data_IF_270273587316
#
_entry.id   IF_270273587316
#
_cell.length_a   1.000
_cell.length_b   1.000
_cell.length_c   1.000
_cell.angle_alpha   90.00
_cell.angle_beta   90.00
_cell.angle_gamma   90.00
#
_symmetry.space_group_name_H-M   'P 1'
#
loop_
_entity.id
_entity.type
_entity.pdbx_description
1 polymer ?
#
# COMPACT_ATOMS: atom_id res chain seq x y z
N UNK A 1 -19.55 23.41 -6.00
CA UNK A 1 -18.97 22.90 -5.36
C UNK A 1 -17.44 23.82 -5.51
N UNK A 2 -17.44 24.51 -3.76
CA UNK A 2 -15.84 24.70 -3.34
C UNK A 2 -14.70 23.96 -3.88
N UNK A 3 -13.52 24.57 -5.00
CA UNK A 3 -12.68 23.93 -4.86
C UNK A 3 -11.66 23.69 -3.47
N UNK A 4 -11.80 24.43 -3.11
CA UNK A 4 -11.04 24.23 -1.83
C UNK A 4 -11.43 23.62 -0.50
N UNK A 5 -12.16 22.96 -0.54
CA UNK A 5 -12.36 21.81 0.62
C UNK A 5 -11.66 20.90 0.58
N UNK A 6 -10.56 20.40 1.07
CA UNK A 6 -9.87 19.38 0.87
C UNK A 6 -9.87 18.43 2.19
N UNK A 7 -10.28 19.48 3.23
CA UNK A 7 -10.24 18.83 4.70
C UNK A 7 -11.86 18.70 4.81
N UNK A 8 -12.31 17.92 4.30
CA UNK A 8 -13.84 17.56 4.63
C UNK A 8 -14.57 15.96 5.77
N UNK A 9 -15.13 16.34 6.41
CA UNK A 9 -15.45 15.17 7.30
C UNK A 9 -15.85 14.01 6.79
N UNK A 10 -16.44 13.77 5.69
CA UNK A 10 -16.88 12.99 5.03
C UNK A 10 -15.31 12.05 4.71
N UNK A 11 -14.10 12.81 4.19
CA UNK A 11 -12.88 12.40 3.58
C UNK A 11 -12.17 11.88 4.61
N UNK A 12 -12.44 12.37 6.01
CA UNK A 12 -11.44 12.31 7.09
C UNK A 12 -12.27 10.56 8.02
N UNK A 13 -13.28 10.35 7.52
CA UNK A 13 -14.21 9.21 8.29
C UNK A 13 -13.59 8.07 7.22
N UNK A 14 -13.64 8.30 5.56
CA UNK A 14 -13.49 7.40 4.73
C UNK A 14 -12.51 6.42 5.03
N UNK A 15 -11.41 7.56 5.04
CA UNK A 15 -10.18 7.68 5.33
C UNK A 15 -9.88 6.77 6.33
N UNK A 16 -10.28 7.10 7.71
CA UNK A 16 -10.05 6.33 8.87
C UNK A 16 -10.95 5.04 8.95
N UNK A 17 -11.93 4.84 8.13
CA UNK A 17 -12.36 3.41 8.05
C UNK A 17 -11.86 2.40 7.44
N UNK A 18 -11.30 2.95 6.12
CA UNK A 18 -10.36 2.35 5.31
C UNK A 18 -9.07 2.21 5.86
N UNK A 19 -8.32 3.11 6.45
CA UNK A 19 -6.98 2.55 7.38
C UNK A 19 -7.42 1.40 8.65
N UNK A 20 -8.21 0.81 9.20
CA UNK A 20 -8.93 0.56 10.57
C UNK A 20 -8.61 -1.06 9.44
N UNK A 21 -9.74 -0.87 8.34
CA UNK A 21 -9.41 -1.71 7.30
C UNK A 21 -7.96 -2.57 6.69
N UNK A 22 -7.46 -1.69 6.14
CA UNK A 22 -6.33 -1.93 5.67
C UNK A 22 -4.77 -2.22 6.45
N UNK A 23 -4.99 -1.50 7.27
CA UNK A 23 -4.17 -1.67 8.77
C UNK A 23 -4.17 -2.91 9.15
N UNK A 24 -5.35 -3.26 9.85
CA UNK A 24 -6.00 -4.91 10.62
C UNK A 24 -5.51 -5.84 9.30
N UNK A 25 -5.72 -5.62 8.01
CA UNK A 25 -5.58 -6.64 6.78
C UNK A 25 -3.94 -6.90 6.40
N UNK A 26 -3.05 -5.41 6.80
CA UNK A 26 -1.66 -5.74 6.67
C UNK A 26 -1.26 -6.03 7.69
N UNK A 27 -1.67 -6.03 9.39
CA UNK A 27 -1.73 -6.41 10.45
C UNK A 27 -1.59 -8.17 9.98
N UNK A 28 -2.60 -8.65 9.48
CA UNK A 28 -2.41 -9.96 9.30
C UNK A 28 -2.09 -10.72 8.47
N UNK A 29 -1.60 -9.78 7.31
CA UNK A 29 -0.68 -10.40 6.39
C UNK A 29 0.75 -10.20 7.17
N UNK A 30 0.88 -9.54 7.32
CA UNK A 30 2.72 -9.50 7.56
C UNK A 30 2.93 -10.03 8.89
N UNK A 31 1.75 -10.83 9.92
CA UNK A 31 2.32 -11.73 10.77
C UNK A 31 2.37 -12.99 10.11
N UNK A 32 1.23 -13.22 9.45
CA UNK A 32 1.27 -14.51 8.44
C UNK A 32 2.32 -14.74 7.45
N UNK A 33 2.17 -14.04 6.41
CA UNK A 33 3.36 -14.30 5.65
C UNK A 33 5.00 -13.35 5.67
N UNK A 34 5.14 -12.64 6.49
CA UNK A 34 5.92 -11.91 6.54
C UNK A 34 6.18 -10.64 5.69
N UNK A 35 5.46 -10.49 5.06
CA UNK A 35 5.19 -9.47 3.52
C UNK A 35 3.83 -8.24 4.53
N UNK A 36 4.46 -6.73 3.80
CA UNK A 36 2.76 -5.87 3.70
C UNK A 36 2.84 -5.04 2.34
N UNK A 37 1.87 -4.80 2.59
CA UNK A 37 1.24 -3.98 0.69
C UNK A 37 0.95 -2.96 1.12
N UNK A 38 1.64 -1.83 0.48
CA UNK A 38 0.64 -0.45 0.18
C UNK A 38 -0.65 -0.65 -0.04
N UNK A 39 -1.33 0.13 0.68
CA UNK A 39 -2.53 0.55 0.51
C UNK A 39 -3.04 1.72 -0.35
N UNK A 40 -2.21 2.34 -0.66
CA UNK A 40 -2.58 3.69 -1.38
C UNK A 40 -3.50 3.95 -2.61
N UNK A 41 -3.32 2.77 -3.60
CA UNK A 41 -3.98 2.57 -5.12
C UNK A 41 -5.28 1.89 -4.94
N UNK A 42 -5.43 0.60 -3.68
CA UNK A 42 -6.62 0.58 -3.42
C UNK A 42 -7.56 1.12 -2.49
N UNK A 43 -6.72 2.05 -1.42
CA UNK A 43 -7.79 2.90 -0.60
C UNK A 43 -7.92 4.27 -2.14
N UNK A 44 -7.52 4.16 -2.78
CA UNK A 44 -8.02 5.87 -3.46
C UNK A 44 -9.18 5.51 -4.66
N UNK A 45 -8.77 4.44 -4.78
CA UNK A 45 -9.80 3.29 -6.26
C UNK A 45 -11.52 3.49 -4.72
N UNK A 46 -10.86 2.57 -3.57
CA UNK A 46 -12.18 2.58 -2.54
C UNK A 46 -12.95 4.27 -2.23
N UNK A 47 -11.69 4.62 -1.70
CA UNK A 47 -12.18 6.20 -1.63
C UNK A 47 -13.35 6.71 -2.51
N UNK A 48 -13.32 6.65 -3.57
CA UNK A 48 -13.73 7.35 -4.77
C UNK A 48 -15.26 6.01 -4.95
N UNK A 49 -14.98 5.26 -4.62
CA UNK A 49 -16.34 4.00 -5.02
C UNK A 49 -17.11 4.33 -3.88
N UNK A 50 -16.70 4.31 -2.47
CA UNK A 50 -17.61 4.86 -1.20
C UNK A 50 -18.46 6.19 -1.31
N UNK A 51 -17.57 6.86 -1.34
CA UNK A 51 -18.25 8.69 -2.41
C UNK A 51 -19.21 8.72 -3.57
N UNK A 52 -19.24 8.07 -4.20
CA UNK A 52 -20.16 7.09 -5.00
C UNK A 52 -19.10 8.62 -6.38
N UNK A 53 -18.05 8.74 -6.61
CA UNK A 53 -17.79 9.35 -7.72
C UNK A 53 -17.66 11.02 -7.21
N UNK A 54 -18.58 11.85 -6.34
CA UNK A 54 -19.06 13.12 -5.93
C UNK A 54 -17.61 13.25 -5.12
N UNK A 55 -16.76 13.17 -5.25
CA UNK A 55 -15.51 13.37 -4.45
C UNK A 55 -14.90 14.25 -5.27
N UNK A 56 -14.03 15.16 -4.57
CA UNK A 56 -12.85 15.95 -5.08
C UNK A 56 -11.41 14.98 -5.34
N UNK A 57 -10.45 15.77 -5.89
CA UNK A 57 -9.28 15.04 -6.44
C UNK A 57 -8.53 15.56 -5.12
N UNK A 58 -9.14 16.30 -4.30
CA UNK A 58 -8.09 16.74 -3.13
C UNK A 58 -8.36 16.05 -1.92
N UNK A 59 -9.78 15.59 -1.50
CA UNK A 59 -10.86 15.02 -1.00
C UNK A 59 -10.17 13.21 -1.01
N UNK A 60 -10.23 12.57 -2.35
CA UNK A 60 -9.96 11.63 -2.38
C UNK A 60 -8.28 11.48 -2.09
N UNK A 61 -7.48 12.34 -2.34
CA UNK A 61 -6.19 12.26 -1.83
C UNK A 61 -6.42 12.30 -0.65
N UNK A 62 -6.73 13.17 0.59
CA UNK A 62 -6.88 13.37 1.56
C UNK A 62 -7.43 11.72 2.16
N UNK A 63 -8.44 11.27 1.87
CA UNK A 63 -8.70 10.39 2.12
C UNK A 63 -7.58 8.73 2.52
N UNK A 64 -7.18 8.80 0.93
CA UNK A 64 -6.05 7.91 0.56
C UNK A 64 -5.26 8.00 1.55
N UNK A 65 -4.36 9.31 1.80
CA UNK A 65 -3.72 9.13 2.29
C UNK A 65 -3.76 8.73 3.97
N UNK A 66 -4.59 9.32 4.50
CA UNK A 66 -5.23 8.76 5.86
C UNK A 66 -5.46 7.49 5.82
N UNK A 67 -6.10 6.76 4.81
CA UNK A 67 -6.16 4.94 4.92
C UNK A 67 -4.51 4.72 4.50
N UNK A 68 -3.73 4.90 3.88
CA UNK A 68 -2.15 4.44 3.29
C UNK A 68 -1.17 4.73 4.56
N UNK A 69 -1.31 5.71 5.63
CA UNK A 69 -0.47 5.85 6.60
C UNK A 69 -0.40 4.59 7.62
N UNK A 70 -2.24 4.07 7.94
CA UNK A 70 -2.38 3.44 8.43
C UNK A 70 -1.67 1.98 8.65
N UNK A 71 -1.40 1.71 7.24
CA UNK A 71 -0.55 0.50 6.66
C UNK A 71 0.87 0.43 7.17
N UNK A 72 1.55 1.71 6.76
CA UNK A 72 3.01 2.05 7.09
C UNK A 72 3.12 1.77 8.62
N UNK A 73 2.28 2.41 9.59
CA UNK A 73 2.35 2.21 11.28
C UNK A 73 2.53 0.72 11.31
N UNK A 74 1.37 0.01 10.74
CA UNK A 74 1.35 -1.08 10.93
C UNK A 74 2.26 -2.17 10.57
N UNK A 75 3.20 -1.61 9.31
CA UNK A 75 4.04 -2.37 9.15
C UNK A 75 5.39 -2.33 10.01
N UNK A 76 5.50 -1.10 10.65
CA UNK A 76 6.80 -0.96 11.65
C UNK A 76 6.37 -1.72 12.93
N UNK A 77 5.29 -1.89 13.13
CA UNK A 77 4.72 -2.02 14.13
C UNK A 77 4.73 -3.58 14.18
N UNK A 78 4.40 -4.46 13.08
CA UNK A 78 4.30 -6.04 12.72
C UNK A 78 5.59 -6.31 12.86
N UNK A 79 6.63 -5.90 12.67
CA UNK A 79 8.27 -6.24 12.40
C UNK A 79 9.13 -5.91 13.53
N UNK A 80 8.60 -5.61 14.28
CA UNK A 80 9.08 -4.91 15.76
C UNK A 80 8.78 -5.20 16.87
N UNK A 81 7.20 -5.46 17.12
CA UNK A 81 6.80 -6.17 18.51
C UNK A 81 7.05 -7.50 18.61
N UNK A 82 7.08 -8.30 17.43
CA UNK A 82 7.27 -9.67 17.85
C UNK A 82 8.31 -10.08 18.57
N UNK A 83 9.86 -9.12 18.42
CA UNK A 83 10.60 -9.77 18.60
C UNK A 83 10.52 -9.27 20.57
N UNK A 84 9.95 -8.54 21.16
CA UNK A 84 9.83 -8.61 22.58
C UNK A 84 9.06 -9.94 23.11
N UNK A 85 7.82 -10.15 22.24
CA UNK A 85 7.27 -11.32 22.56
C UNK A 85 8.40 -12.55 22.80
N UNK A 86 8.90 -12.68 21.60
CA UNK A 86 10.36 -13.91 21.88
C UNK A 86 11.02 -13.70 23.04
N UNK A 87 11.57 -12.35 23.57
CA UNK A 87 12.36 -12.16 25.20
C UNK A 87 11.38 -12.13 26.40
N UNK A 88 10.09 -12.87 25.94
CA UNK A 88 8.99 -12.86 26.91
C UNK A 88 8.44 -11.45 27.33
N UNK A 89 8.36 -10.28 26.80
CA UNK A 89 8.34 -9.22 27.14
C UNK A 89 6.87 -9.16 26.58
N UNK A 90 5.84 -8.50 26.97
CA UNK A 90 4.48 -8.39 26.17
C UNK A 90 4.15 -7.29 26.77
N UNK A 91 3.83 -6.00 25.84
CA UNK A 91 3.73 -4.94 26.38
C UNK A 91 2.55 -4.66 26.10
N UNK A 92 1.85 -3.90 27.19
CA UNK A 92 0.60 -3.52 27.55
C UNK A 92 0.10 -2.88 26.23
N UNK A 93 -1.15 -2.78 25.60
CA UNK A 93 -1.43 -2.33 24.20
C UNK A 93 -1.67 -0.64 24.41
N UNK A 94 -1.93 0.10 25.63
CA UNK A 94 -1.16 1.53 25.60
C UNK A 94 -0.12 1.91 24.87
N UNK A 95 1.04 1.19 25.43
CA UNK A 95 2.71 1.57 24.98
C UNK A 95 2.78 1.20 23.55
N UNK A 96 1.98 -0.05 23.05
CA UNK A 96 2.35 -0.10 21.51
C UNK A 96 1.70 1.09 20.92
N UNK A 97 0.52 1.49 21.56
CA UNK A 97 -0.05 2.37 20.35
C UNK A 97 0.32 3.94 20.76
N UNK A 98 0.91 4.21 21.88
CA UNK A 98 2.33 5.29 22.28
C UNK A 98 3.07 5.53 21.44
N UNK A 99 3.74 4.27 21.21
CA UNK A 99 5.10 4.58 20.47
C UNK A 99 4.94 4.65 18.89
N UNK A 100 3.36 3.87 18.01
CA UNK A 100 3.30 4.32 17.23
C UNK A 100 2.58 5.67 16.82
N UNK A 101 2.47 6.26 17.79
CA UNK A 101 1.89 7.75 17.54
C UNK A 101 3.29 8.67 17.64
N UNK A 102 4.11 8.37 18.45
CA UNK A 102 5.36 9.09 18.62
C UNK A 102 6.26 8.75 17.68
N UNK A 103 6.19 7.22 17.00
CA UNK A 103 6.68 7.24 15.92
C UNK A 103 5.86 8.02 14.35
N UNK A 104 4.83 7.93 14.34
CA UNK A 104 4.41 8.69 13.34
C UNK A 104 4.76 10.31 13.17
N UNK A 105 4.91 11.24 14.56
CA UNK A 105 4.69 12.29 14.39
C UNK A 105 6.45 12.73 14.00
N UNK A 106 7.33 11.29 14.98
CA UNK A 106 8.60 11.86 14.26
C UNK A 106 8.57 11.71 13.06
N UNK A 107 8.48 10.91 12.49
CA UNK A 107 8.15 10.41 11.16
C UNK A 107 7.95 11.50 10.09
N UNK A 108 6.44 12.12 10.41
CA UNK A 108 6.08 13.60 9.74
C UNK A 108 7.10 14.41 10.48
N UNK A 109 7.68 14.75 11.37
CA UNK A 109 8.62 16.14 11.61
C UNK A 109 9.51 15.63 11.09
N UNK A 110 10.12 14.30 10.86
CA UNK A 110 11.47 14.40 9.82
C UNK A 110 11.03 14.52 8.13
N UNK A 111 9.79 14.13 7.56
CA UNK A 111 9.69 14.31 6.20
C UNK A 111 9.06 15.84 6.24
N UNK A 112 8.66 16.60 6.54
CA UNK A 112 8.68 18.08 6.65
C UNK A 112 9.73 18.82 5.72
N UNK A 113 11.26 18.81 6.44
CA UNK A 113 12.00 19.23 5.49
C UNK A 113 12.65 18.79 4.56
N UNK A 114 12.96 17.60 4.51
CA UNK A 114 13.04 16.71 4.48
C UNK A 114 12.50 16.47 2.30
N UNK A 115 11.09 16.92 2.88
CA UNK A 115 9.84 17.14 1.78
C UNK A 115 10.31 17.66 0.06
N UNK A 116 10.99 18.74 1.07
CA UNK A 116 11.96 20.22 -0.21
C UNK A 116 12.52 20.09 -1.18
N UNK A 117 13.42 18.84 -0.23
CA UNK A 117 14.82 18.34 -1.40
C UNK A 117 14.18 17.46 -1.94
N UNK A 118 13.73 16.13 -1.68
CA UNK A 118 13.78 15.00 -1.91
C UNK A 118 12.45 14.96 -3.18
N UNK A 119 11.23 15.71 -2.57
CA UNK A 119 10.17 15.86 -3.76
C UNK A 119 9.80 16.58 -4.48
N UNK A 120 10.40 17.45 -3.94
CA UNK A 120 10.43 19.44 -4.94
C UNK A 120 11.20 19.40 -5.97
N UNK A 121 12.66 19.50 -4.77
CA UNK A 121 14.05 20.02 -5.94
C UNK A 121 14.46 18.51 -6.71
N UNK A 122 14.49 17.03 -6.02
CA UNK A 122 14.75 15.84 -6.86
C UNK A 122 13.55 15.58 -8.15
N UNK A 123 12.79 16.19 -8.26
CA UNK A 123 11.32 15.41 -8.92
C UNK A 123 11.70 14.82 -10.24
N UNK A 124 12.74 15.23 -10.63
CA UNK A 124 13.09 15.37 -12.08
C UNK A 124 13.71 14.35 -12.56
N UNK A 125 14.72 13.75 -11.04
CA UNK A 125 15.98 12.26 -11.08
C UNK A 125 15.36 11.47 -9.98
N UNK A 126 14.22 11.75 -9.11
CA UNK A 126 14.24 10.76 -8.08
C UNK A 126 12.23 9.86 -8.60
N UNK A 127 12.42 8.76 -9.11
CA UNK A 127 10.91 8.35 -9.44
C UNK A 127 10.66 7.76 -8.50
N UNK A 128 9.17 8.41 -8.38
CA UNK A 128 8.10 8.14 -7.47
C UNK A 128 7.24 6.97 -8.07
N UNK A 129 7.56 5.72 -8.23
CA UNK A 129 6.19 4.88 -9.65
C UNK A 129 5.31 4.70 -8.45
N UNK A 130 4.95 4.35 -6.87
CA UNK A 130 3.95 4.38 -6.31
C UNK A 130 3.17 5.67 -6.27
N UNK A 131 4.02 6.41 -6.01
CA UNK A 131 2.89 8.38 -5.47
C UNK A 131 2.17 8.42 -7.18
N UNK A 132 3.35 7.96 -8.17
CA UNK A 132 2.98 8.78 -9.51
C UNK A 132 1.02 8.01 -10.17
N UNK A 133 1.37 6.62 -9.98
CA UNK A 133 0.58 5.92 -9.84
C UNK A 133 -0.40 6.18 -9.58
N UNK A 134 -0.41 6.01 -8.42
CA UNK A 134 -1.59 6.64 -7.23
C UNK A 134 -2.27 8.03 -7.69
N UNK A 135 -1.79 9.04 -8.27
CA UNK A 135 -1.85 10.47 -8.76
C UNK A 135 -2.69 10.17 -10.02
N UNK A 136 -2.01 9.34 -10.88
CA UNK A 136 -3.22 9.03 -11.84
C UNK A 136 -4.09 8.22 -12.10
N UNK A 137 -4.51 7.57 -10.81
CA UNK A 137 -5.62 6.70 -10.63
C UNK A 137 -6.59 7.59 -9.58
N UNK A 138 -6.16 8.69 -8.92
CA UNK A 138 -6.83 9.58 -8.24
C UNK A 138 -7.60 10.60 -9.75
N UNK A 139 -6.32 10.99 -10.29
CA UNK A 139 -7.27 11.77 -11.21
C UNK A 139 -8.01 10.79 -12.41
N UNK A 140 -7.68 9.99 -13.24
CA UNK A 140 -8.34 8.86 -13.65
C UNK A 140 -10.07 8.75 -13.17
N UNK A 141 -9.80 8.56 -11.43
CA UNK A 141 -11.32 8.03 -10.84
C UNK A 141 -12.11 9.14 -10.84
N UNK A 142 -11.48 10.37 -10.17
CA UNK A 142 -12.21 11.26 -10.14
C UNK A 142 -12.96 12.07 -11.24
N UNK A 143 -11.85 12.24 -12.67
CA UNK A 143 -12.61 12.90 -13.89
C UNK A 143 -13.32 12.09 -14.59
N UNK A 144 -13.94 10.98 -14.46
CA UNK A 144 -15.51 9.95 -14.63
C UNK A 144 -14.59 9.64 -16.15
N UNK A 145 -12.85 9.86 -16.82
CA UNK A 145 -12.79 9.47 -17.67
C UNK A 145 -13.16 7.83 -17.72
N UNK A 146 -12.70 7.14 -19.42
CA UNK A 146 -13.19 5.78 -19.59
C UNK A 146 -11.86 5.18 -19.07
N UNK A 147 -10.81 5.62 -18.34
CA UNK A 147 -9.90 5.56 -17.94
C UNK A 147 -10.15 4.57 -16.13
N UNK A 148 -11.12 4.90 -15.53
CA UNK A 148 -11.85 4.56 -14.80
C UNK A 148 -12.34 3.05 -15.01
N UNK A 149 -12.39 2.82 -15.75
CA UNK A 149 -13.59 1.37 -16.16
C UNK A 149 -12.20 0.11 -16.25
N UNK A 150 -10.92 1.10 -16.60
CA UNK A 150 -9.65 0.19 -16.81
C UNK A 150 -9.29 -0.04 -15.74
N UNK A 151 -9.39 0.23 -14.45
CA UNK A 151 -8.48 0.38 -12.88
C UNK A 151 -9.26 -0.30 -12.75
N UNK A 152 -11.03 -0.17 -12.20
CA UNK A 152 -12.01 -1.17 -11.89
C UNK A 152 -12.00 -2.68 -12.28
N UNK A 153 -11.69 -2.76 -14.15
CA UNK A 153 -11.56 -4.20 -14.65
C UNK A 153 -10.38 -4.96 -13.72
N UNK A 154 -9.20 -3.53 -13.93
CA UNK A 154 -7.77 -4.35 -13.57
C UNK A 154 -7.57 -4.91 -12.06
N UNK A 155 -8.72 -4.32 -11.35
CA UNK A 155 -8.51 -4.61 -10.11
C UNK A 155 -9.62 -6.14 -9.63
N UNK A 156 -10.71 -6.31 -10.50
CA UNK A 156 -11.30 -7.23 -10.42
C UNK A 156 -10.32 -8.89 -11.00
N UNK A 157 -9.78 -8.21 -12.19
CA UNK A 157 -8.76 -9.39 -12.88
C UNK A 157 -7.56 -9.74 -11.56
N UNK A 158 -7.04 -8.84 -10.62
CA UNK A 158 -6.53 -8.86 -10.04
C UNK A 158 -6.60 -9.52 -8.60
N UNK A 159 -8.25 -9.63 -8.32
CA UNK A 159 -8.64 -10.31 -7.39
C UNK A 159 -8.95 -11.40 -7.46
N UNK A 160 -9.29 -11.81 -8.67
CA UNK A 160 -9.68 -12.90 -9.43
C UNK A 160 -9.05 -13.97 -9.39
N UNK A 161 -7.65 -13.11 -9.92
CA UNK A 161 -6.41 -14.05 -9.84
C UNK A 161 -5.85 -14.09 -8.70
N UNK A 162 -5.72 -13.26 -7.43
CA UNK A 162 -5.85 -13.41 -6.06
C UNK A 162 -6.21 -14.72 -5.53
N UNK A 163 -7.82 -15.05 -5.95
CA UNK A 163 -9.09 -15.68 -5.24
C UNK A 163 -8.77 -17.10 -5.96
N UNK A 164 -8.52 -17.29 -7.08
CA UNK A 164 -7.87 -18.30 -7.85
C UNK A 164 -6.86 -18.97 -7.10
N UNK A 165 -5.61 -18.16 -7.01
CA UNK A 165 -4.37 -18.62 -6.63
C UNK A 165 -4.66 -19.06 -4.89
N UNK A 166 -5.44 -18.17 -4.30
CA UNK A 166 -5.02 -18.06 -2.78
C UNK A 166 -6.18 -18.97 -1.86
N UNK A 167 -7.43 -19.27 -3.05
CA UNK A 167 -8.75 -19.88 -2.16
C UNK A 167 -9.08 -21.37 -3.19
N UNK A 168 -8.70 -21.05 -3.77
CA UNK A 168 -8.68 -22.03 -4.92
C UNK A 168 -7.66 -23.31 -4.49
N UNK A 169 -6.46 -22.64 -4.71
CA UNK A 169 -5.23 -23.60 -5.38
C UNK A 169 -5.21 -24.00 -6.52
N UNK A 170 -5.68 -23.28 -7.62
CA UNK A 170 -5.50 -24.14 -8.88
C UNK A 170 -4.22 -22.99 -9.36
N UNK A 171 -3.82 -22.21 -9.16
CA UNK A 171 -2.01 -21.60 -9.79
C UNK A 171 -1.68 -21.39 -8.14
N UNK A 172 -0.47 -22.54 -8.74
CA UNK A 172 0.79 -21.94 -7.17
C UNK A 172 1.17 -20.72 -7.11
N UNK A 173 1.17 -20.27 -5.95
CA UNK A 173 2.01 -18.79 -5.74
C UNK A 173 3.09 -19.01 -5.86
N UNK A 174 4.43 -19.92 -5.60
CA UNK A 174 5.26 -20.13 -5.57
C UNK A 174 5.62 -21.56 -6.58
N UNK A 175 6.88 -21.45 -7.54
CA UNK A 175 7.47 -22.15 -8.59
C UNK A 175 8.88 -22.47 -7.97
N UNK A 176 9.06 -23.89 -7.33
CA UNK A 176 9.79 -23.88 -6.53
C UNK A 176 10.60 -25.04 -6.95
N UNK A 177 12.03 -25.38 -7.44
CA UNK A 177 12.78 -26.31 -8.14
C UNK A 177 13.49 -26.82 -7.02
N UNK A 178 14.45 -28.04 -6.42
CA UNK A 178 15.85 -28.28 -6.00
C UNK A 178 16.47 -28.17 -7.07
N UNK A 179 17.81 -27.65 -6.58
CA UNK A 179 19.38 -27.13 -7.17
C UNK A 179 20.00 -28.68 -6.91
N UNK A 180 20.01 -29.81 -8.11
CA UNK A 180 20.70 -30.74 -8.00
C UNK A 180 21.95 -30.99 -7.39
N UNK A 181 23.04 -30.08 -7.22
CA UNK A 181 24.33 -30.11 -7.27
C UNK A 181 24.57 -28.76 -5.87
N UNK A 182 23.66 -28.79 -5.01
CA UNK A 182 23.18 -28.23 -3.89
C UNK A 182 21.99 -28.83 -3.08
N UNK A 183 22.30 -29.59 -1.78
CA UNK A 183 21.37 -30.69 -1.54
C UNK A 183 20.63 -29.40 -0.28
N UNK A 184 19.38 -29.22 -0.17
CA UNK A 184 18.85 -28.14 0.93
C UNK A 184 19.10 -26.71 -0.11
N UNK A 185 19.38 -26.72 -1.60
CA UNK A 185 19.34 -25.19 -2.35
C UNK A 185 17.72 -24.93 -3.13
N UNK A 186 17.17 -24.72 -2.56
CA UNK A 186 15.99 -24.18 -3.64
C UNK A 186 15.72 -23.71 -4.36
N UNK A 187 15.52 -23.07 -5.23
CA UNK A 187 15.06 -21.74 -6.20
C UNK A 187 13.66 -21.86 -6.41
N UNK A 188 13.42 -21.16 -5.93
CA UNK A 188 11.50 -19.91 -5.81
C UNK A 188 11.59 -18.85 -6.74
N UNK A 189 10.20 -19.09 -7.55
CA UNK A 189 10.18 -18.24 -8.13
C UNK A 189 8.45 -17.90 -7.69
N UNK A 190 8.24 -16.44 -7.13
CA UNK A 190 7.19 -16.21 -6.37
C UNK A 190 6.26 -15.58 -8.12
N UNK A 191 4.86 -16.25 -8.07
CA UNK A 191 4.17 -15.55 -9.01
C UNK A 191 3.15 -14.62 -8.52
N UNK A 192 3.89 -13.10 -8.85
CA UNK A 192 3.49 -11.63 -7.95
C UNK A 192 2.93 -11.14 -8.91
N UNK A 193 1.63 -10.60 -9.46
CA UNK A 193 0.75 -9.64 -10.13
C UNK A 193 1.75 -8.16 -10.06
N UNK A 194 1.53 -8.20 -8.87
CA UNK A 194 1.61 -6.93 -8.07
C UNK A 194 3.21 -6.14 -8.67
N UNK A 195 4.01 -7.46 -8.29
CA UNK A 195 5.45 -7.28 -8.69
C UNK A 195 5.62 -6.68 -10.33
N UNK A 196 4.89 -7.87 -11.31
CA UNK A 196 4.65 -7.78 -12.62
C UNK A 196 4.51 -6.08 -12.98
N UNK A 197 3.47 -5.41 -12.34
CA UNK A 197 3.09 -4.90 -12.77
C UNK A 197 4.13 -3.44 -12.38
N UNK A 198 4.16 -3.63 -11.32
CA UNK A 198 5.82 -2.61 -10.94
C UNK A 198 7.02 -2.64 -11.68
N UNK A 199 7.20 -3.80 -12.10
CA UNK A 199 8.37 -4.15 -13.14
C UNK A 199 8.17 -3.69 -14.24
N UNK A 200 6.45 -3.85 -15.21
CA UNK A 200 6.24 -3.24 -16.33
C UNK A 200 6.26 -1.32 -16.29
N UNK A 201 5.88 -0.81 -15.04
CA UNK A 201 5.67 0.46 -14.73
C UNK A 201 7.06 1.09 -14.74
N UNK A 202 8.27 0.98 -14.20
CA UNK A 202 9.17 0.95 -13.56
C UNK A 202 10.08 0.56 -15.41
N UNK A 203 9.68 0.00 -16.32
CA UNK A 203 10.76 -0.55 -17.07
C UNK A 203 11.69 -1.11 -17.27
N UNK A 204 11.94 -1.86 -18.62
CA UNK A 204 13.14 -2.80 -18.26
C UNK A 204 14.72 -2.54 -17.36
N UNK A 205 15.10 -1.20 -17.89
CA UNK A 205 16.47 -0.85 -17.35
C UNK A 205 16.28 -0.51 -15.74
N UNK A 206 14.96 -0.57 -15.47
CA UNK A 206 15.00 0.15 -13.73
C UNK A 206 14.59 -1.01 -13.21
N UNK A 207 13.97 -2.06 -13.63
CA UNK A 207 13.66 -3.11 -12.95
C UNK A 207 14.59 -4.18 -13.35
N UNK A 208 15.70 -4.44 -13.74
CA UNK A 208 16.65 -5.63 -14.15
C UNK A 208 17.75 -5.07 -12.84
N UNK A 209 17.73 -4.12 -12.07
CA UNK A 209 18.74 -4.00 -10.77
C UNK A 209 18.00 -3.98 -9.36
N UNK A 210 16.59 -4.05 -9.62
CA UNK A 210 15.69 -4.48 -8.27
C UNK A 210 15.57 -5.83 -8.28
#
# INVERSE_FOLDING_TARGET
MNPAAEFTARAVVTGVALGIVFGAANAYLGLKVGMTVSASIPAAVMTVALLRGRVSLLEANLSQTIGSASTSLAAGTIFTVPALFLWGIVPPFWQIALLCLCGGILGLAAMIPLRRMLIVQAHGELPYPEGTACAEVLRATTSGSSGSKWIFRGMLVGAAVKLLAAVLFLVPTEVSGGVPLLPKAEIAIELAPALLAVGFILGYRQSAVV
#
